data_IF_764426239846
#
_entry.id   IF_764426239846
#
_cell.length_a   1.000
_cell.length_b   1.000
_cell.length_c   1.000
_cell.angle_alpha   90.00
_cell.angle_beta   90.00
_cell.angle_gamma   90.00
#
_symmetry.space_group_name_H-M   'P 1'
#
loop_
_entity.id
_entity.type
_entity.pdbx_description
1 polymer ?
#
# COMPACT_ATOMS: atom_id res chain seq x y z
N UNK A 1 -26.20 -6.08 -4.69
CA UNK A 1 -24.80 -5.87 -4.03
C UNK A 1 -24.09 -5.40 -4.89
N UNK A 2 -23.43 -4.06 -4.37
CA UNK A 2 -22.79 -3.22 -5.73
C UNK A 2 -20.90 -2.89 -4.83
N UNK A 3 -20.30 -3.85 -6.00
CA UNK A 3 -18.64 -3.22 -5.99
C UNK A 3 -18.21 -1.94 -5.86
N UNK A 4 -17.66 -1.39 -4.99
CA UNK A 4 -16.95 0.18 -5.15
C UNK A 4 -15.51 0.19 -4.16
N UNK A 5 -14.61 1.02 -4.76
CA UNK A 5 -13.44 1.36 -4.23
C UNK A 5 -13.14 2.81 -3.35
N UNK A 6 -12.59 3.12 -2.43
CA UNK A 6 -12.96 4.57 -2.14
C UNK A 6 -10.96 4.13 -2.04
N UNK A 7 -10.47 5.34 -2.75
CA UNK A 7 -8.85 5.32 -2.28
C UNK A 7 -8.26 6.87 -2.17
N UNK A 8 -7.17 6.63 -1.91
CA UNK A 8 -6.27 7.86 -1.59
C UNK A 8 -4.66 7.35 -2.10
N UNK A 9 -4.04 7.81 -3.11
CA UNK A 9 -2.29 7.62 -3.67
C UNK A 9 -1.92 9.03 -4.27
N UNK A 10 -0.91 8.41 -4.33
CA UNK A 10 0.21 9.65 -4.72
C UNK A 10 0.08 10.70 -5.79
N UNK A 11 -0.94 10.23 -6.41
CA UNK A 11 -1.14 11.10 -7.60
C UNK A 11 -2.47 12.15 -6.99
N UNK A 12 -3.10 11.53 -6.07
CA UNK A 12 -4.73 12.40 -5.87
C UNK A 12 -4.27 13.36 -4.93
N UNK A 13 -3.27 12.65 -3.39
CA UNK A 13 -3.42 13.58 -2.27
C UNK A 13 -1.43 13.50 -1.78
N UNK A 14 -1.18 14.64 -1.41
CA UNK A 14 0.07 15.18 -1.07
C UNK A 14 0.56 14.15 0.32
N UNK A 15 1.85 14.09 0.66
CA UNK A 15 2.69 13.01 1.62
C UNK A 15 2.14 13.01 2.91
N UNK A 16 1.77 14.08 3.83
CA UNK A 16 1.61 14.48 5.13
C UNK A 16 0.02 14.45 4.99
N UNK A 17 -0.80 14.28 4.31
CA UNK A 17 -2.23 13.76 4.01
C UNK A 17 -2.58 12.20 4.06
N UNK A 18 -2.13 11.58 3.38
CA UNK A 18 -1.45 10.25 2.67
C UNK A 18 -1.25 9.52 4.43
N UNK A 19 -0.29 10.17 4.98
CA UNK A 19 0.47 9.69 6.18
C UNK A 19 -0.50 9.05 7.18
N UNK A 20 -1.97 10.23 7.56
CA UNK A 20 -2.66 9.90 8.35
C UNK A 20 -3.71 9.03 7.91
N UNK A 21 -3.19 8.21 6.61
CA UNK A 21 -4.48 7.11 6.46
C UNK A 21 -3.31 5.77 6.27
N UNK A 22 -2.45 5.85 6.80
CA UNK A 22 -1.44 4.74 6.24
C UNK A 22 -1.75 3.91 7.87
N UNK A 23 -2.03 2.73 6.99
CA UNK A 23 -2.74 1.42 8.24
C UNK A 23 -1.05 0.51 7.97
N UNK A 24 -0.68 0.30 9.42
CA UNK A 24 0.92 -1.21 9.44
C UNK A 24 -0.21 -2.52 9.08
N UNK A 25 0.29 -3.58 8.58
CA UNK A 25 -0.70 -4.75 8.51
C UNK A 25 -0.95 -5.02 9.56
N UNK A 26 -0.41 -5.36 10.80
CA UNK A 26 -0.81 -5.71 12.19
C UNK A 26 -2.05 -4.82 12.56
N UNK A 27 -2.82 -3.34 11.55
CA UNK A 27 -3.57 -2.86 11.86
C UNK A 27 -4.53 -2.89 11.24
N UNK A 28 -4.73 -3.79 10.37
CA UNK A 28 -5.34 -3.96 9.06
C UNK A 28 -6.98 -4.56 9.83
N UNK A 29 -6.34 -6.11 10.31
CA UNK A 29 -7.69 -6.30 10.88
C UNK A 29 -8.34 -5.96 11.99
N UNK A 30 -7.71 -4.87 12.99
CA UNK A 30 -8.69 -4.08 13.95
C UNK A 30 -9.36 -2.96 13.24
N UNK A 31 -8.80 -2.46 12.16
CA UNK A 31 -9.19 -1.75 10.99
C UNK A 31 -10.59 -1.73 10.64
N UNK A 32 -10.57 -2.78 10.21
CA UNK A 32 -11.59 -3.36 9.02
C UNK A 32 -12.64 -3.96 10.50
N UNK A 33 -12.46 -4.54 11.30
CA UNK A 33 -13.66 -4.36 12.55
C UNK A 33 -14.28 -3.20 12.89
N UNK A 34 -13.06 -2.15 13.07
CA UNK A 34 -14.20 -0.61 13.30
C UNK A 34 -14.63 -0.42 12.31
N UNK A 35 -14.74 -0.69 10.90
CA UNK A 35 -15.41 0.03 9.93
C UNK A 35 -16.35 -0.66 9.51
N UNK A 36 -16.15 -2.12 9.78
CA UNK A 36 -17.82 -3.23 9.72
C UNK A 36 -18.75 -2.78 10.73
N UNK A 37 -18.24 -2.21 12.07
CA UNK A 37 -19.05 -1.78 13.28
C UNK A 37 -20.37 -0.68 13.01
N UNK A 38 -18.93 0.66 12.27
CA UNK A 38 -19.45 1.81 11.89
C UNK A 38 -20.63 1.61 10.70
N UNK A 39 -20.30 0.54 9.67
CA UNK A 39 -20.96 -0.08 8.80
C UNK A 39 -22.35 -0.84 9.19
N UNK A 40 -21.90 -1.64 9.80
CA UNK A 40 -22.78 -2.70 10.14
C UNK A 40 -24.44 -2.05 11.12
N UNK A 41 -24.70 -0.75 11.25
CA UNK A 41 -25.49 -0.22 12.10
C UNK A 41 -27.08 -0.49 11.59
N UNK A 42 -26.39 -1.22 10.24
CA UNK A 42 -27.93 -0.98 9.06
C UNK A 42 -28.17 -2.47 8.49
N UNK A 43 -27.74 -3.26 9.09
CA UNK A 43 -28.22 -4.93 9.68
C UNK A 43 -27.98 -5.81 7.87
N UNK A 44 -26.84 -4.87 7.07
CA UNK A 44 -26.52 -5.54 5.65
C UNK A 44 -24.76 -6.30 6.31
N UNK A 45 -25.08 -7.04 5.65
CA UNK A 45 -23.40 -7.62 5.07
C UNK A 45 -22.66 -7.61 4.38
N UNK A 46 -21.46 -6.27 4.89
CA UNK A 46 -20.40 -5.64 3.82
C UNK A 46 -19.38 -6.49 4.02
N UNK A 47 -19.03 -6.39 2.64
CA UNK A 47 -17.47 -7.07 2.85
C UNK A 47 -16.42 -5.91 2.37
N UNK A 48 -15.88 -5.97 3.05
CA UNK A 48 -14.48 -5.05 3.10
C UNK A 48 -12.87 -5.55 3.06
N UNK A 49 -12.33 -4.88 2.31
CA UNK A 49 -10.60 -5.21 2.31
C UNK A 49 -10.15 -3.86 2.41
N UNK A 50 -8.98 -3.64 3.16
CA UNK A 50 -8.06 -2.51 2.83
C UNK A 50 -6.83 -2.96 2.50
N UNK A 51 -6.27 -2.59 1.66
CA UNK A 51 -5.14 -2.29 0.96
C UNK A 51 -4.26 -1.01 1.81
N UNK A 52 -3.39 -0.70 2.34
CA UNK A 52 -2.13 0.16 2.39
C UNK A 52 -0.96 0.17 2.74
N UNK A 53 -0.22 0.51 1.73
CA UNK A 53 1.15 0.62 1.47
C UNK A 53 1.76 2.30 2.20
N UNK A 54 3.09 2.30 1.00
CA UNK A 54 3.54 3.49 1.30
C UNK A 54 2.50 4.71 0.42
N UNK A 55 2.75 4.93 -0.69
CA UNK A 55 1.81 5.23 -2.03
C UNK A 55 0.49 5.32 -2.00
N UNK A 56 -0.45 4.12 -1.47
CA UNK A 56 -1.77 3.80 -1.55
C UNK A 56 -2.47 3.66 -0.26
N UNK A 57 -3.24 4.44 -0.07
CA UNK A 57 -4.49 3.60 0.95
C UNK A 57 -6.22 3.23 0.21
N UNK A 58 -6.42 2.19 0.38
CA UNK A 58 -7.54 1.36 -0.66
C UNK A 58 -8.33 0.95 0.21
N UNK A 59 -9.86 1.56 0.34
CA UNK A 59 -10.82 0.61 1.22
C UNK A 59 -11.66 0.09 0.17
N UNK A 60 -11.51 -1.20 -0.42
CA UNK A 60 -12.38 -1.99 -1.59
C UNK A 60 -14.47 -2.71 -0.12
N UNK A 61 -15.40 -2.94 -1.26
CA UNK A 61 -16.30 -3.06 -0.91
C UNK A 61 -17.09 -3.74 -1.45
N UNK A 62 -17.64 -4.37 -0.97
CA UNK A 62 -19.16 -4.88 -1.89
C UNK A 62 -20.72 -4.98 -0.45
N UNK A 63 -21.00 -4.29 -1.31
CA UNK A 63 -22.73 -4.26 -0.68
C UNK A 63 -23.40 -3.18 -0.56
N UNK A 64 -24.35 -2.50 0.16
CA UNK A 64 -25.25 -1.91 -0.63
C UNK A 64 -24.48 -0.22 -0.86
N UNK A 65 -25.14 0.50 -1.65
CA UNK A 65 -24.21 2.15 -2.42
C UNK A 65 -24.69 3.11 -0.64
N UNK A 66 -25.77 3.01 0.49
CA UNK A 66 -25.18 3.72 1.43
C UNK A 66 -24.27 3.76 2.29
N UNK A 67 -23.17 2.80 2.12
CA UNK A 67 -22.05 2.43 2.63
C UNK A 67 -20.96 2.77 1.87
N UNK A 68 -20.82 4.04 0.99
CA UNK A 68 -19.63 4.35 0.99
C UNK A 68 -19.49 5.78 1.19
N UNK A 69 -20.74 6.52 1.55
CA UNK A 69 -20.95 7.93 2.20
C UNK A 69 -20.22 7.58 3.73
N UNK A 70 -20.85 6.38 4.67
CA UNK A 70 -20.58 6.32 5.86
C UNK A 70 -19.24 5.67 5.94
N UNK A 71 -18.37 5.07 5.25
CA UNK A 71 -17.02 4.68 4.65
C UNK A 71 -16.40 6.14 4.89
N UNK A 72 -16.33 6.48 3.82
CA UNK A 72 -15.91 8.00 3.41
C UNK A 72 -15.85 8.92 5.08
N UNK A 73 -17.15 9.01 5.56
CA UNK A 73 -16.79 9.30 6.81
C UNK A 73 -16.03 9.12 7.91
N UNK A 74 -15.97 7.63 7.67
CA UNK A 74 -16.03 7.07 9.08
C UNK A 74 -13.72 6.83 8.37
N UNK A 75 -13.68 6.88 7.29
CA UNK A 75 -11.89 7.00 7.01
C UNK A 75 -11.75 8.92 7.29
N UNK A 76 -12.43 9.52 7.00
CA UNK A 76 -11.75 10.94 7.21
C UNK A 76 -11.80 11.06 8.57
N UNK A 77 -12.55 10.54 10.10
CA UNK A 77 -12.63 10.47 11.34
C UNK A 77 -11.49 10.04 11.76
N UNK A 78 -11.42 8.79 10.99
CA UNK A 78 -10.26 7.95 11.16
C UNK A 78 -8.64 8.59 11.05
N UNK A 79 -8.77 10.05 9.81
CA UNK A 79 -7.47 10.78 9.69
C UNK A 79 -7.31 11.87 10.22
N UNK A 80 -7.97 12.14 11.20
CA UNK A 80 -8.79 13.44 11.55
C UNK A 80 -8.71 14.49 10.82
N UNK A 81 -9.56 14.61 9.44
CA UNK A 81 -9.79 15.18 8.33
C UNK A 81 -11.07 15.41 8.56
N UNK A 82 -11.56 16.21 7.66
CA UNK A 82 -13.23 16.46 7.12
C UNK A 82 -13.33 15.73 6.18
N UNK A 83 -14.69 15.38 5.85
CA UNK A 83 -15.04 14.22 4.71
C UNK A 83 -14.82 15.38 3.43
N UNK A 84 -14.83 16.97 3.38
CA UNK A 84 -14.68 17.23 2.40
C UNK A 84 -13.60 17.28 2.06
N UNK A 85 -12.12 17.27 3.10
CA UNK A 85 -10.96 17.52 2.18
C UNK A 85 -10.63 15.98 2.05
N UNK A 86 -10.97 15.15 2.62
CA UNK A 86 -10.79 13.58 2.35
C UNK A 86 -11.30 13.40 1.16
N UNK A 87 -12.70 14.13 0.29
CA UNK A 87 -13.42 13.61 -0.78
C UNK A 87 -12.62 14.13 -1.90
N UNK A 88 -11.87 15.50 -1.96
CA UNK A 88 -11.31 16.22 -2.64
C UNK A 88 -10.16 15.84 -3.38
N UNK A 89 -9.17 14.55 -2.05
CA UNK A 89 -7.81 13.82 -2.33
C UNK A 89 -7.86 12.46 -2.67
N UNK A 90 -9.42 11.83 -3.15
CA UNK A 90 -10.03 10.63 -3.30
C UNK A 90 -10.24 10.24 -4.14
N UNK A 91 -10.15 9.04 -5.13
CA UNK A 91 -11.10 8.82 -5.75
C UNK A 91 -12.15 7.74 -5.39
N UNK A 92 -13.18 7.82 -6.39
CA UNK A 92 -13.81 6.34 -6.29
C UNK A 92 -14.37 5.95 -7.13
N UNK A 93 -14.41 4.21 -7.57
CA UNK A 93 -14.70 3.46 -8.23
C UNK A 93 -15.85 2.96 -8.02
N UNK A 94 -16.81 2.38 -8.80
CA UNK A 94 -18.04 1.67 -8.84
C UNK A 94 -18.37 0.46 -9.77
N UNK A 95 -18.41 -0.42 -9.90
CA UNK A 95 -18.57 -1.58 -10.82
C UNK A 95 -17.69 -2.09 -11.40
N UNK A 96 -17.52 -2.18 -12.84
CA UNK A 96 -16.64 -2.45 -13.46
C UNK A 96 -14.92 -1.47 -13.56
N UNK A 97 -15.24 -0.54 -13.94
CA UNK A 97 -14.11 0.35 -13.13
C UNK A 97 -13.48 -0.42 -11.57
N UNK A 98 -13.74 -0.63 -10.95
CA UNK A 98 -13.10 -1.45 -9.51
C UNK A 98 -11.98 -2.33 -10.15
N UNK A 99 -13.06 -3.57 -10.82
CA UNK A 99 -11.79 -4.43 -11.11
C UNK A 99 -11.00 -4.40 -12.04
N UNK A 100 -10.80 -3.61 -12.93
CA UNK A 100 -9.98 -2.91 -13.64
C UNK A 100 -9.02 -1.87 -13.12
N UNK A 101 -9.15 -1.27 -11.91
CA UNK A 101 -8.40 -0.85 -11.09
C UNK A 101 -7.63 -1.77 -10.31
N UNK A 102 -8.11 -2.57 -9.96
CA UNK A 102 -7.26 -3.73 -9.33
C UNK A 102 -6.19 -4.67 -9.77
N UNK A 103 -7.00 -4.61 -11.04
CA UNK A 103 -6.01 -5.58 -12.55
C UNK A 103 -4.50 -4.76 -12.15
N UNK A 104 -4.95 -3.26 -12.58
CA UNK A 104 -3.98 -2.72 -12.70
C UNK A 104 -3.01 -1.89 -11.58
N UNK A 105 -3.46 -2.46 -10.66
CA UNK A 105 -2.71 -2.32 -9.24
C UNK A 105 -2.20 -3.35 -9.00
N UNK A 106 -2.58 -4.40 -8.94
CA UNK A 106 -1.90 -6.20 -8.91
C UNK A 106 -0.72 -6.58 -9.80
N UNK A 107 -0.93 -5.75 -11.19
CA UNK A 107 -0.10 -5.89 -11.92
C UNK A 107 1.53 -5.24 -11.64
N UNK A 108 1.13 -3.91 -11.11
CA UNK A 108 1.74 -2.88 -10.86
C UNK A 108 1.75 -1.48 -11.88
N UNK A 109 0.97 -1.29 -12.58
CA UNK A 109 0.54 -0.65 -13.68
C UNK A 109 0.47 0.88 -12.78
N UNK A 110 -0.48 0.78 -11.57
CA UNK A 110 -0.85 1.94 -10.73
C UNK A 110 0.76 2.35 -9.54
N UNK A 111 1.48 1.74 -9.94
CA UNK A 111 2.77 1.93 -9.03
C UNK A 111 3.49 3.18 -9.25
N UNK A 112 4.30 3.70 -8.47
CA UNK A 112 5.29 4.97 -8.49
C UNK A 112 6.40 4.71 -9.45
N UNK A 113 6.30 3.12 -9.33
CA UNK A 113 7.63 2.68 -10.04
C UNK A 113 7.27 1.38 -11.09
N UNK A 114 6.79 2.07 -12.04
CA UNK A 114 6.01 1.08 -13.05
C UNK A 114 6.13 -0.42 -12.97
N UNK A 115 5.70 -1.57 -12.84
CA UNK A 115 5.94 -3.09 -12.81
C UNK A 115 6.40 -3.36 -11.16
N UNK A 116 6.49 -2.51 -10.30
CA UNK A 116 6.91 -2.89 -8.87
C UNK A 116 5.90 -4.65 -8.81
N UNK A 117 6.94 -5.07 -8.11
CA UNK A 117 7.00 -6.84 -7.77
C UNK A 117 6.09 -6.64 -6.44
N UNK A 118 6.77 -5.57 -5.09
CA UNK A 118 5.74 -6.02 -4.16
C UNK A 118 4.24 -5.42 -4.09
N UNK A 119 3.71 -4.59 -4.94
CA UNK A 119 2.42 -4.51 -4.65
C UNK A 119 1.26 -6.01 -4.59
N UNK A 120 2.06 -6.60 -5.53
CA UNK A 120 1.39 -7.96 -5.63
C UNK A 120 1.11 -9.01 -4.62
N UNK A 121 2.61 -8.45 -3.39
CA UNK A 121 2.47 -9.79 -2.29
C UNK A 121 1.72 -8.51 -1.18
N UNK A 122 2.03 -6.91 -1.59
CA UNK A 122 0.97 -6.55 0.03
C UNK A 122 -0.22 -6.79 -0.28
N UNK A 123 -0.64 -6.71 -1.40
CA UNK A 123 -2.30 -6.88 -1.80
C UNK A 123 -2.27 -8.60 -1.41
N UNK A 124 -2.01 -9.49 -1.40
CA UNK A 124 -2.12 -10.65 -1.10
C UNK A 124 -2.37 -10.80 0.31
N UNK A 125 -1.25 -10.15 1.20
CA UNK A 125 -1.26 -9.87 2.27
C UNK A 125 -2.39 -9.15 3.28
N UNK A 126 -3.41 -8.29 2.67
CA UNK A 126 -4.23 -7.46 2.98
C UNK A 126 -4.73 -8.51 2.94
N UNK A 127 -5.27 -9.31 2.00
CA UNK A 127 -6.41 -9.93 1.53
C UNK A 127 -6.94 -10.58 2.50
N UNK A 128 -5.26 -11.51 3.00
CA UNK A 128 -5.23 -12.59 3.93
C UNK A 128 -5.56 -11.56 5.19
N UNK A 129 -5.02 -10.76 5.46
CA UNK A 129 -5.79 -10.16 7.17
C UNK A 129 -7.32 -9.69 6.82
N UNK A 130 -7.80 -9.67 5.27
CA UNK A 130 -9.42 -9.38 5.58
C UNK A 130 -10.29 -10.76 5.56
N UNK A 131 -9.82 -11.67 4.92
CA UNK A 131 -10.20 -12.99 5.23
C UNK A 131 -10.31 -13.90 6.95
N UNK A 132 -8.78 -13.33 7.39
CA UNK A 132 -8.63 -13.42 9.14
C UNK A 132 -9.68 -12.68 9.95
N UNK A 133 -9.73 -11.21 9.62
CA UNK A 133 -10.95 -10.80 9.86
C UNK A 133 -12.36 -11.22 9.91
N UNK A 134 -12.51 -11.88 8.93
CA UNK A 134 -13.71 -12.36 8.94
C UNK A 134 -14.46 -11.53 7.81
N UNK A 135 -13.77 -10.43 7.30
CA UNK A 135 -14.36 -9.23 6.53
C UNK A 135 -14.23 -9.22 5.13
N UNK A 136 -13.79 -10.52 4.63
CA UNK A 136 -13.95 -10.90 3.09
C UNK A 136 -14.91 -11.86 2.52
N UNK A 137 -15.79 -11.75 1.78
CA UNK A 137 -17.00 -12.23 1.44
C UNK A 137 -16.41 -12.97 -0.02
N UNK A 138 -17.49 -13.64 -0.84
CA UNK A 138 -17.71 -14.14 -2.09
C UNK A 138 -16.79 -12.84 -2.84
N UNK A 139 -17.76 -12.19 -3.20
CA UNK A 139 -18.04 -11.13 -3.65
C UNK A 139 -16.16 -10.00 -4.53
N UNK A 140 -15.68 -10.09 -2.57
CA UNK A 140 -14.28 -9.48 -2.99
C UNK A 140 -12.84 -10.81 -2.81
N UNK A 141 -13.39 -12.37 -2.86
CA UNK A 141 -12.37 -13.02 -2.88
C UNK A 141 -12.40 -12.68 -4.27
N UNK A 142 -13.72 -13.47 -4.93
CA UNK A 142 -13.06 -13.25 -6.48
C UNK A 142 -12.80 -12.37 -7.12
N UNK A 143 -12.87 -10.98 -7.06
CA UNK A 143 -12.11 -9.62 -7.52
C UNK A 143 -10.90 -9.91 -7.65
N UNK A 144 -10.90 -10.39 -6.23
CA UNK A 144 -8.78 -10.46 -5.72
C UNK A 144 -8.34 -11.55 -6.29
N UNK A 145 -8.29 -12.51 -6.14
CA UNK A 145 -8.25 -14.02 -7.10
C UNK A 145 -8.03 -13.67 -8.61
N UNK A 146 -9.13 -13.42 -9.42
CA UNK A 146 -9.15 -12.67 -10.39
C UNK A 146 -7.85 -11.87 -10.65
N UNK A 147 -7.64 -10.92 -9.67
CA UNK A 147 -6.85 -9.70 -9.76
C UNK A 147 -5.28 -10.24 -9.79
N UNK A 148 -5.26 -11.26 -8.71
CA UNK A 148 -4.33 -11.85 -9.44
C UNK A 148 -3.52 -12.93 -10.22
N UNK A 149 -4.37 -13.57 -10.75
CA UNK A 149 -4.59 -14.23 -12.01
C UNK A 149 -3.76 -13.15 -13.10
N UNK A 150 -4.82 -12.39 -13.25
CA UNK A 150 -4.06 -11.44 -14.16
C UNK A 150 -3.20 -10.45 -13.93
N UNK A 151 -2.67 -10.55 -13.35
CA UNK A 151 -1.07 -9.78 -12.75
C UNK A 151 -0.12 -10.99 -12.69
N UNK A 152 -0.30 -12.04 -12.64
CA UNK A 152 0.68 -13.12 -12.89
C UNK A 152 0.86 -12.96 -14.50
N UNK A 153 -0.72 -13.34 -15.17
CA UNK A 153 -0.22 -13.08 -16.92
C UNK A 153 -0.22 -12.07 -17.43
N UNK A 154 -0.26 -10.72 -16.69
CA UNK A 154 0.82 -9.72 -17.54
C UNK A 154 2.30 -9.61 -17.01
N UNK A 155 2.83 -10.06 -16.35
CA UNK A 155 4.21 -10.20 -15.74
C UNK A 155 4.59 -11.73 -16.54
N UNK A 156 3.91 -12.00 -16.78
CA UNK A 156 4.31 -13.45 -18.18
C UNK A 156 4.32 -13.50 -19.13
N UNK A 157 3.52 -12.65 -19.77
CA UNK A 157 3.35 -12.21 -21.39
C UNK A 157 3.58 -10.73 -22.26
N UNK A 158 4.36 -10.15 -20.82
CA UNK A 158 4.80 -9.05 -21.31
C UNK A 158 6.00 -8.74 -20.32
N UNK A 159 6.86 -7.56 -20.83
CA UNK A 159 8.49 -7.40 -20.43
C UNK A 159 8.26 -6.77 -18.75
N UNK A 160 6.99 -6.29 -18.43
CA UNK A 160 6.86 -5.43 -17.28
C UNK A 160 6.99 -6.39 -16.27
N UNK A 161 7.44 -7.90 -16.11
CA UNK A 161 8.04 -8.74 -15.17
C UNK A 161 9.18 -8.13 -15.27
N UNK A 162 10.01 -8.27 -16.35
CA UNK A 162 11.86 -8.38 -16.80
C UNK A 162 12.52 -6.72 -16.37
N UNK A 163 11.63 -5.61 -16.23
CA UNK A 163 12.30 -4.53 -16.01
C UNK A 163 11.80 -3.95 -15.13
N UNK A 164 10.98 -4.16 -14.10
CA UNK A 164 10.87 -4.13 -12.76
C UNK A 164 11.85 -3.97 -11.55
N UNK A 165 12.03 -2.76 -11.39
CA UNK A 165 13.25 -2.00 -10.70
C UNK A 165 12.07 -1.92 -9.15
N UNK A 166 12.68 -2.42 -8.32
CA UNK A 166 12.07 -2.09 -6.79
C UNK A 166 12.38 -0.62 -6.69
N UNK A 167 11.66 0.31 -5.98
CA UNK A 167 12.06 1.67 -5.89
C UNK A 167 13.41 1.80 -5.02
N UNK A 168 13.78 0.65 -4.12
CA UNK A 168 14.94 0.75 -3.56
C UNK A 168 16.01 0.85 -4.40
N UNK A 169 15.77 -0.55 -4.93
CA UNK A 169 16.94 -0.44 -6.30
C UNK A 169 16.94 1.03 -7.11
N UNK A 170 15.89 1.40 -7.45
CA UNK A 170 15.87 2.74 -8.47
C UNK A 170 16.49 3.95 -7.43
N UNK A 171 16.35 4.08 -6.31
CA UNK A 171 17.33 4.80 -4.93
C UNK A 171 18.57 4.56 -5.64
N UNK A 172 19.07 3.47 -4.93
CA UNK A 172 20.29 3.07 -5.53
C UNK A 172 20.79 3.20 -7.00
N UNK A 173 20.23 2.97 -8.11
CA UNK A 173 20.97 3.51 -8.96
C UNK A 173 20.86 5.31 -9.64
N UNK A 174 19.75 5.86 -8.94
CA UNK A 174 19.71 7.65 -8.79
C UNK A 174 21.21 7.45 -8.28
N UNK A 175 21.74 7.16 -7.31
CA UNK A 175 22.51 7.54 -5.94
C UNK A 175 23.69 7.10 -6.99
N UNK A 176 23.75 6.36 -7.90
CA UNK A 176 25.28 5.90 -8.39
C UNK A 176 25.44 6.47 -9.90
N UNK A 177 24.20 7.63 -10.39
CA UNK A 177 24.28 9.14 -11.48
C UNK A 177 24.72 10.24 -10.89
N UNK A 178 24.69 10.08 -9.15
CA UNK A 178 24.56 11.23 -8.61
C UNK A 178 26.68 11.36 -8.43
N UNK A 179 26.52 10.36 -7.75
CA UNK A 179 27.54 10.13 -6.96
C UNK A 179 28.80 9.14 -7.84
N UNK A 180 30.25 9.56 -8.28
CA UNK A 180 30.60 8.07 -8.73
C UNK A 180 31.05 7.20 -8.06
N UNK A 181 31.38 6.95 -7.11
CA UNK A 181 31.92 5.77 -6.24
C UNK A 181 31.05 5.84 -4.80
N UNK A 182 29.99 4.71 -4.64
CA UNK A 182 29.44 4.18 -3.64
C UNK A 182 30.11 4.25 -2.87
N UNK A 183 31.08 3.75 -2.42
CA UNK A 183 32.25 2.78 -1.29
C UNK A 183 32.50 3.72 -0.79
N UNK A 184 32.56 5.26 -1.09
CA UNK A 184 32.53 5.86 -1.16
C UNK A 184 31.99 7.43 0.28
N UNK A 185 31.03 7.33 -0.22
CA UNK A 185 29.57 7.86 0.67
C UNK A 185 29.03 6.96 2.05
N UNK A 186 28.53 8.50 2.81
CA UNK A 186 28.18 7.87 4.16
C UNK A 186 26.32 8.28 3.83
N UNK A 187 25.80 6.91 4.29
CA UNK A 187 24.09 7.28 4.02
C UNK A 187 23.75 7.19 5.44
N UNK A 188 22.26 8.06 5.14
CA UNK A 188 21.96 8.46 5.94
C UNK A 188 20.06 8.12 5.30
N UNK A 189 19.71 6.97 6.64
CA UNK A 189 18.37 6.43 5.99
C UNK A 189 17.51 7.19 7.54
N UNK A 190 16.56 7.64 7.42
CA UNK A 190 15.32 8.21 7.91
C UNK A 190 14.12 7.64 8.18
N UNK A 191 13.97 6.48 9.43
CA UNK A 191 12.97 5.60 9.53
C UNK A 191 13.82 4.47 9.22
N UNK A 192 12.31 3.83 10.12
CA UNK A 192 12.88 2.34 10.15
C UNK A 192 11.86 1.13 9.80
N UNK A 193 11.19 1.91 8.30
CA UNK A 193 9.93 0.58 8.24
C UNK A 193 10.49 0.09 6.91
N UNK A 194 9.65 -1.25 6.70
CA UNK A 194 10.32 -2.05 5.48
C UNK A 194 10.66 -1.65 4.09
N UNK A 195 10.18 0.13 3.75
CA UNK A 195 11.27 0.35 2.39
C UNK A 195 12.73 1.14 3.03
N UNK A 196 12.52 1.16 4.12
CA UNK A 196 13.68 1.85 4.27
C UNK A 196 14.60 0.32 4.60
N UNK A 197 14.35 -0.37 5.18
CA UNK A 197 15.28 -1.87 5.37
C UNK A 197 15.58 -2.35 3.69
N UNK A 198 14.52 -2.03 3.01
CA UNK A 198 15.08 -2.44 1.80
C UNK A 198 15.63 -1.44 0.77
N UNK A 199 15.48 -0.21 1.37
CA UNK A 199 16.64 0.43 0.58
C UNK A 199 18.28 -0.01 1.07
N UNK A 200 18.53 -0.10 3.03
CA UNK A 200 19.46 -0.30 3.19
C UNK A 200 20.27 -1.40 3.09
N UNK A 201 19.27 -2.13 2.83
CA UNK A 201 19.78 -3.43 1.75
C UNK A 201 20.84 -3.55 0.52
N UNK A 202 19.76 -2.74 -0.38
CA UNK A 202 20.46 -2.31 -1.71
C UNK A 202 21.53 -1.22 -2.00
N UNK A 203 21.50 -0.79 -0.76
CA UNK A 203 22.82 0.47 -0.37
C UNK A 203 24.14 -0.54 0.25
N UNK A 204 23.85 -1.46 1.43
CA UNK A 204 25.00 -2.08 2.03
C UNK A 204 25.61 -3.08 1.22
N UNK A 205 24.41 -3.42 -0.26
CA UNK A 205 25.39 -4.20 -1.44
C UNK A 205 26.55 -3.44 -2.00
N UNK A 206 26.50 -1.90 -1.67
CA UNK A 206 27.17 -1.33 -2.73
C UNK A 206 28.47 -0.80 -1.46
N UNK A 207 28.78 -1.28 -0.24
CA UNK A 207 29.75 -0.78 0.83
C UNK A 207 29.87 0.07 0.60
N UNK A 208 29.25 1.35 1.12
CA UNK A 208 29.16 2.55 1.61
C UNK A 208 30.21 2.43 2.83
N UNK A 209 30.79 3.89 2.66
CA UNK A 209 31.74 4.13 3.78
C UNK A 209 31.30 3.72 5.20
N UNK A 210 30.12 4.18 5.37
CA UNK A 210 29.06 3.85 6.61
C UNK A 210 27.35 4.08 6.00
N UNK A 211 26.90 3.35 7.21
CA UNK A 211 25.57 3.82 7.16
C UNK A 211 24.38 3.98 8.52
N UNK A 212 23.99 5.21 8.37
CA UNK A 212 22.93 5.21 9.98
C UNK A 212 22.15 5.81 9.38
N UNK A 213 21.36 5.12 10.43
CA UNK A 213 20.12 5.19 10.59
C UNK A 213 18.98 5.99 11.62
N UNK A 214 18.55 6.81 11.54
CA UNK A 214 17.76 7.97 12.62
C UNK A 214 16.22 7.46 12.04
N UNK A 215 15.68 7.18 13.44
CA UNK A 215 14.16 6.83 13.68
C UNK A 215 13.28 7.18 15.32
N UNK A 216 12.23 7.74 15.22
CA UNK A 216 11.92 7.93 16.15
C UNK A 216 11.57 7.10 17.43
N UNK A 217 11.67 5.82 17.33
CA UNK A 217 12.05 4.25 18.00
C UNK A 217 13.35 4.51 18.23
N UNK A 218 14.12 4.40 18.96
CA UNK A 218 15.29 4.34 19.12
C UNK A 218 15.39 2.82 18.82
N UNK A 219 15.32 1.58 19.10
CA UNK A 219 15.11 0.21 19.06
C UNK A 219 15.06 -0.39 18.03
N UNK A 220 13.79 0.43 17.40
CA UNK A 220 13.73 -0.28 15.52
C UNK A 220 14.87 0.26 14.93
N UNK A 221 15.41 1.60 14.86
CA UNK A 221 16.49 2.14 14.38
C UNK A 221 17.75 1.11 14.64
N UNK A 222 18.15 0.53 15.68
CA UNK A 222 19.30 0.05 16.45
C UNK A 222 19.11 -1.53 16.28
N UNK A 223 17.88 -1.84 16.14
CA UNK A 223 17.34 -3.57 15.04
C UNK A 223 17.76 -3.19 13.75
N UNK A 224 17.49 -2.25 13.11
CA UNK A 224 17.92 -2.01 11.92
C UNK A 224 19.22 -1.96 11.54
N UNK A 225 20.25 -1.15 12.01
CA UNK A 225 21.26 -0.64 12.11
C UNK A 225 22.40 -2.16 12.39
N UNK A 226 22.17 -2.62 13.50
CA UNK A 226 22.92 -3.66 13.70
C UNK A 226 22.75 -5.04 12.39
N UNK A 227 21.80 -4.64 11.53
CA UNK A 227 21.64 -5.82 10.28
C UNK A 227 22.94 -5.67 9.25
N UNK A 228 23.55 -4.35 9.69
CA UNK A 228 24.53 -3.75 8.57
C UNK A 228 25.50 -3.15 8.70
N UNK A 229 25.83 -3.67 10.05
CA UNK A 229 27.51 -3.67 10.81
C UNK A 229 27.56 -1.76 11.84
#
# INVERSE_FOLDING_TARGET
MTVWALGINHTTAPLDLRGRFAFALDQIAPTLHGLRQALGQGGASVETAIISTCNRTEIYCAGERPALDSTLGWLAHSGGVSPAVLREHSYILEHGPVARHAFRVASGLDSMVLGEAQILGQMKDAVRAAEGAGALGTTLNQLFQRSFAVAKEVRTSTDIGAHSISMAAAAVRLAGQLFEDLSKIRVLFVGAGEMIELCATHFAARNPKQIAIANRTLERGEKLASRFG
#
